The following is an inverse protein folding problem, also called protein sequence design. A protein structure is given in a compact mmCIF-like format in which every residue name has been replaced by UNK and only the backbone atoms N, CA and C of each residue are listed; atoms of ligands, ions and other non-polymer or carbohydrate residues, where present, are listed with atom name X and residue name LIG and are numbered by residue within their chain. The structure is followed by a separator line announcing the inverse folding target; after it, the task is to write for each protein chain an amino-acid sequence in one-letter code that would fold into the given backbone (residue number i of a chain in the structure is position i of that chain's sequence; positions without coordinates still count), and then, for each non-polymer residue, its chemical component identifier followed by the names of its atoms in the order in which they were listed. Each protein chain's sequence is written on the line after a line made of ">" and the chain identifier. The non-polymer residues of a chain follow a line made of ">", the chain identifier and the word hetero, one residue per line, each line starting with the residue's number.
data_IF_489137082270
#
_entry.id   IF_489137082270
#
_cell.length_a   1.000
_cell.length_b   1.000
_cell.length_c   1.000
_cell.angle_alpha   90.00
_cell.angle_beta   90.00
_cell.angle_gamma   90.00
#
_symmetry.space_group_name_H-M   'P 1'
#
loop_
_entity.id
_entity.type
_entity.pdbx_description
1 polymer ?
#
# COMPACT_ATOMS: atom_id res chain seq x y z
N UNK A 1 16.70 4.51 10.61
CA UNK A 1 16.13 4.45 10.10
C UNK A 1 15.83 2.60 9.47
N UNK A 2 16.66 1.66 9.72
CA UNK A 2 16.48 0.45 9.66
C UNK A 2 16.32 -0.30 11.00
N UNK A 3 16.74 0.07 12.03
CA UNK A 3 16.29 -0.28 12.86
C UNK A 3 15.29 -1.81 13.73
N UNK A 4 13.98 -1.23 13.12
CA UNK A 4 13.24 -2.53 13.53
C UNK A 4 13.30 -3.95 12.44
N UNK A 5 14.11 -3.53 10.62
CA UNK A 5 14.42 -4.39 10.07
C UNK A 5 15.49 -4.82 10.85
N UNK A 6 16.09 -4.68 11.38
CA UNK A 6 17.32 -5.13 11.62
C UNK A 6 17.41 -6.16 12.76
N UNK A 7 16.57 -6.08 13.50
CA UNK A 7 15.90 -7.08 14.83
C UNK A 7 16.08 -8.12 13.89
N UNK A 8 15.57 -8.34 12.78
CA UNK A 8 15.69 -10.02 12.22
C UNK A 8 16.67 -10.39 11.65
N UNK A 9 17.31 -11.38 11.56
CA UNK A 9 18.69 -12.07 10.82
C UNK A 9 18.51 -11.96 9.28
N UNK A 10 16.92 -12.61 9.10
CA UNK A 10 16.80 -12.61 7.60
C UNK A 10 15.59 -11.93 7.34
N UNK A 11 15.37 -11.79 5.89
CA UNK A 11 14.16 -11.69 5.62
C UNK A 11 13.58 -13.00 5.29
N UNK A 12 11.67 -12.48 5.16
CA UNK A 12 11.17 -14.22 4.38
C UNK A 12 10.10 -14.17 3.46
N UNK A 13 10.86 -15.59 2.91
CA UNK A 13 9.78 -15.63 1.34
C UNK A 13 8.48 -15.76 1.45
N UNK A 14 8.31 -14.71 0.84
CA UNK A 14 6.58 -14.85 0.58
C UNK A 14 5.81 -16.22 -0.41
N UNK A 15 4.76 -16.52 0.03
CA UNK A 15 4.34 -18.03 -0.55
C UNK A 15 3.45 -17.37 -1.63
N UNK A 16 3.46 -17.54 -3.04
CA UNK A 16 2.91 -17.09 -3.82
C UNK A 16 1.86 -18.39 -4.04
N UNK A 17 1.26 -18.68 -3.22
CA UNK A 17 -0.06 -19.98 -3.63
C UNK A 17 -1.30 -19.53 -3.46
N UNK A 18 -2.07 -19.64 -3.56
CA UNK A 18 -3.96 -19.84 -3.24
C UNK A 18 -3.77 -20.13 -1.50
N UNK A 19 -4.35 -19.33 -0.67
CA UNK A 19 -4.73 -19.54 0.46
C UNK A 19 -6.18 -19.66 0.63
N UNK A 20 -7.04 -20.61 0.49
CA UNK A 20 -8.54 -21.02 0.82
C UNK A 20 -8.94 -20.62 2.49
N UNK A 21 -7.71 -21.73 3.03
CA UNK A 21 -8.05 -21.47 4.66
C UNK A 21 -8.21 -19.99 5.65
N UNK A 22 -7.48 -18.93 4.81
CA UNK A 22 -7.78 -17.43 4.49
C UNK A 22 -8.99 -17.06 4.00
N UNK A 23 -9.22 -16.94 2.95
CA UNK A 23 -10.00 -16.27 1.69
C UNK A 23 -11.76 -17.05 1.91
N UNK A 24 -11.60 -18.47 2.39
CA UNK A 24 -12.60 -19.38 2.55
C UNK A 24 -13.64 -19.73 1.20
N UNK A 25 -13.10 -19.59 -0.19
CA UNK A 25 -13.76 -19.12 -1.58
C UNK A 25 -13.84 -17.82 -1.87
N UNK A 26 -13.79 -16.56 -0.70
CA UNK A 26 -14.53 -15.17 -1.35
C UNK A 26 -13.33 -15.05 -2.15
N UNK A 27 -13.76 -14.39 -3.66
CA UNK A 27 -12.81 -14.08 -4.40
C UNK A 27 -11.82 -12.82 -4.40
N UNK A 28 -12.93 -11.89 -3.94
CA UNK A 28 -12.01 -10.46 -3.74
C UNK A 28 -11.78 -10.40 -2.33
N UNK A 29 -10.64 -9.20 -2.26
CA UNK A 29 -10.46 -8.63 -0.89
C UNK A 29 -10.44 -7.09 -1.20
N UNK A 30 -11.25 -6.21 -0.22
CA UNK A 30 -11.71 -5.04 -0.63
C UNK A 30 -10.20 -3.73 0.30
N UNK A 31 -10.23 -2.70 -0.29
CA UNK A 31 -9.54 -2.10 0.22
C UNK A 31 -9.03 -0.56 -0.27
N UNK A 32 -9.00 0.50 0.67
CA UNK A 32 -8.69 1.72 0.57
C UNK A 32 -7.66 2.24 0.21
N UNK A 33 -7.14 2.95 -0.66
CA UNK A 33 -5.72 3.43 -1.58
C UNK A 33 -5.83 5.02 -1.64
N UNK A 34 -4.62 5.44 -2.44
CA UNK A 34 -4.15 6.26 -3.31
C UNK A 34 -3.19 5.88 -4.31
N UNK A 35 -3.84 6.40 -5.27
CA UNK A 35 -3.11 5.37 -6.86
C UNK A 35 -2.03 6.62 -6.73
N UNK A 36 -0.49 6.03 -7.24
CA UNK A 36 0.71 6.93 -7.27
C UNK A 36 0.74 6.94 -9.04
N UNK A 37 -0.28 8.03 -9.18
CA UNK A 37 -0.23 8.12 -10.75
C UNK A 37 1.19 9.11 -11.32
N UNK A 38 0.96 9.57 -10.83
CA UNK A 38 2.87 10.95 -11.07
C UNK A 38 3.50 10.11 -11.56
N UNK A 39 4.09 10.64 -13.34
CA UNK A 39 5.06 9.55 -14.18
C UNK A 39 5.99 9.42 -13.33
N UNK A 40 6.86 11.04 -12.36
CA UNK A 40 8.18 11.18 -12.25
C UNK A 40 8.48 9.84 -11.36
N UNK A 41 7.07 9.62 -10.38
CA UNK A 41 6.84 8.84 -9.17
C UNK A 41 6.98 7.36 -9.68
N UNK A 42 6.61 6.87 -10.74
CA UNK A 42 6.55 6.30 -11.53
C UNK A 42 8.25 5.03 -11.90
N UNK A 43 8.41 6.33 -12.50
CA UNK A 43 10.17 6.32 -13.25
C UNK A 43 10.77 5.80 -12.01
N UNK A 44 10.63 6.51 -10.80
CA UNK A 44 11.66 6.14 -9.43
C UNK A 44 11.08 4.88 -9.01
N UNK A 45 10.04 4.39 -8.84
CA UNK A 45 9.59 3.10 -8.36
C UNK A 45 10.08 1.86 -9.40
N UNK A 46 10.04 2.31 -10.52
CA UNK A 46 10.24 0.74 -11.38
C UNK A 46 11.88 1.04 -11.72
N UNK A 47 12.63 2.27 -11.38
CA UNK A 47 13.90 1.94 -11.09
C UNK A 47 14.74 0.83 -9.51
N UNK A 48 13.74 1.35 -8.82
CA UNK A 48 14.06 0.74 -7.61
C UNK A 48 13.14 -1.02 -7.58
N UNK A 49 12.19 -1.16 -8.22
CA UNK A 49 11.84 -2.76 -8.84
C UNK A 49 13.10 -3.24 -9.72
N UNK A 50 13.62 -2.07 -10.83
CA UNK A 50 14.73 -2.91 -11.71
C UNK A 50 16.07 -3.26 -10.60
N UNK A 51 15.92 -2.48 -9.68
CA UNK A 51 17.30 -2.52 -8.83
C UNK A 51 17.50 -3.78 -7.90
N UNK A 52 15.84 -4.62 -7.14
CA UNK A 52 15.57 -5.34 -6.89
C UNK A 52 15.73 -6.54 -7.27
N UNK A 53 14.83 -6.42 -8.86
CA UNK A 53 14.60 -7.91 -9.54
C UNK A 53 15.08 -9.36 -8.93
N UNK A 54 16.57 -9.22 -8.56
CA UNK A 54 16.75 -10.36 -8.32
C UNK A 54 17.33 -10.47 -6.35
N UNK A 55 16.08 -10.09 -6.48
CA UNK A 55 16.22 -10.70 -4.44
C UNK A 55 13.98 -10.68 -4.63
N UNK A 56 13.22 -10.46 -5.60
CA UNK A 56 11.77 -10.72 -5.44
C UNK A 56 11.43 -11.39 -6.28
N UNK A 57 10.43 -12.04 -5.96
CA UNK A 57 9.84 -13.03 -7.02
C UNK A 57 8.75 -11.92 -8.30
N UNK A 58 9.45 -13.15 -9.74
CA UNK A 58 8.75 -12.10 -11.19
C UNK A 58 7.64 -11.96 -10.79
N UNK A 59 7.29 -10.84 -11.85
CA UNK A 59 5.48 -11.49 -12.14
C UNK A 59 4.70 -10.00 -11.45
N UNK A 60 5.46 -9.58 -10.22
CA UNK A 60 4.47 -8.57 -9.22
C UNK A 60 3.85 -7.33 -10.13
N UNK A 61 2.79 -7.59 -10.22
CA UNK A 61 2.00 -6.49 -11.51
C UNK A 61 1.13 -5.44 -10.79
N UNK A 62 0.90 -5.58 -9.55
CA UNK A 62 -0.05 -4.51 -9.03
C UNK A 62 0.77 -3.32 -8.64
N UNK A 63 -0.70 -2.34 -8.97
CA UNK A 63 -0.37 -1.18 -9.41
C UNK A 63 -0.14 0.24 -8.16
N UNK A 64 1.25 0.40 -8.64
CA UNK A 64 1.82 1.53 -7.25
C UNK A 64 0.20 2.33 -6.81
N UNK A 65 0.51 2.37 -5.89
CA UNK A 65 -0.20 2.84 -4.46
C UNK A 65 -0.29 2.58 -3.26
N UNK A 66 -0.29 3.53 -1.59
CA UNK A 66 0.15 3.58 -0.48
C UNK A 66 -1.44 3.30 -0.23
N UNK A 67 -1.88 1.99 0.87
CA UNK A 67 -2.97 1.45 1.26
C UNK A 67 -2.83 2.47 2.04
N UNK A 68 -4.14 2.63 2.51
CA UNK A 68 -4.71 3.36 3.64
C UNK A 68 -5.87 2.97 4.81
N UNK A 69 -6.77 1.86 4.12
CA UNK A 69 -6.80 0.84 5.19
C UNK A 69 -7.43 -0.48 4.39
N UNK A 70 -7.91 -1.76 4.88
CA UNK A 70 -7.84 -2.67 4.79
C UNK A 70 -9.40 -2.74 5.22
N UNK A 71 -10.76 -2.81 4.41
CA UNK A 71 -12.03 -3.21 4.35
C UNK A 71 -12.27 -4.92 4.58
N UNK A 72 -11.44 -5.65 4.46
CA UNK A 72 -12.28 -7.25 4.55
C UNK A 72 -12.40 -8.29 2.99
N UNK A 73 -12.72 -8.87 3.38
CA UNK A 73 -13.00 -10.03 2.16
C UNK A 73 -14.68 -9.73 1.25
N UNK A 74 -14.90 -9.37 0.40
CA UNK A 74 -16.04 -8.69 -0.35
C UNK A 74 -17.14 -9.80 -0.39
N UNK A 75 -17.62 -9.96 0.95
CA UNK A 75 -18.79 -10.37 0.68
C UNK A 75 -20.21 -10.45 1.72
N UNK A 76 -21.22 -10.70 1.54
CA UNK A 76 -22.38 -10.16 2.40
C UNK A 76 -21.94 -10.15 4.22
N UNK A 77 -21.51 -10.97 4.55
CA UNK A 77 -21.13 -11.44 6.06
C UNK A 77 -19.72 -10.04 6.40
N UNK A 78 -19.11 -9.74 5.76
CA UNK A 78 -17.72 -9.17 5.83
C UNK A 78 -18.02 -7.96 4.98
N UNK A 79 -17.00 -7.50 4.75
CA UNK A 79 -17.58 -6.12 3.83
C UNK A 79 -18.04 -6.35 2.42
N UNK A 80 -19.22 -5.83 2.74
CA UNK A 80 -20.77 -6.04 2.29
C UNK A 80 -20.69 -4.34 1.41
N UNK A 81 -21.95 -4.24 1.03
CA UNK A 81 -22.05 -2.72 -0.47
C UNK A 81 -22.69 -1.92 0.83
N UNK A 82 -23.32 -2.17 1.62
CA UNK A 82 -23.93 -1.49 2.52
C UNK A 82 -22.34 -0.65 3.30
N UNK A 83 -21.62 -1.52 4.23
CA UNK A 83 -20.66 -0.37 4.76
C UNK A 83 -19.43 -0.11 3.45
N UNK A 84 -19.39 -0.26 2.66
CA UNK A 84 -18.73 0.62 0.95
C UNK A 84 -19.17 2.11 1.08
N UNK A 85 -20.63 1.60 1.05
CA UNK A 85 -21.57 3.01 1.23
C UNK A 85 -21.32 3.92 2.23
N UNK A 86 -21.39 3.53 3.50
CA UNK A 86 -20.71 3.95 4.30
C UNK A 86 -19.74 4.91 4.49
N UNK A 87 -18.49 3.86 4.08
CA UNK A 87 -17.02 4.53 4.16
C UNK A 87 -17.52 5.68 2.80
N UNK A 88 -17.82 5.54 1.89
CA UNK A 88 -17.98 6.17 0.83
C UNK A 88 -18.45 7.64 1.35
N UNK A 89 -19.62 7.89 1.89
CA UNK A 89 -20.57 8.72 2.36
C UNK A 89 -19.53 9.48 3.73
N UNK A 90 -18.68 8.94 4.21
CA UNK A 90 -18.03 8.99 5.72
C UNK A 90 -16.75 10.07 4.98
N UNK A 91 -16.27 9.79 3.96
CA UNK A 91 -15.35 10.58 3.21
C UNK A 91 -15.69 11.19 2.45
N UNK A 92 -16.83 11.63 1.79
CA UNK A 92 -17.37 12.88 1.45
C UNK A 92 -17.71 13.91 2.22
N UNK A 93 -18.20 13.47 3.46
CA UNK A 93 -18.96 14.49 4.50
C UNK A 93 -17.66 15.10 4.91
N UNK A 94 -16.39 14.25 5.34
CA UNK A 94 -15.32 15.65 6.20
C UNK A 94 -14.36 16.20 5.05
N UNK A 95 -15.32 16.42 3.73
CA UNK A 95 -14.64 17.14 2.44
C UNK A 95 -13.02 17.48 2.91
N UNK A 96 -12.30 16.41 2.61
CA UNK A 96 -11.21 16.49 2.59
C UNK A 96 -10.78 16.94 1.22
N UNK A 97 -9.66 18.06 1.94
CA UNK A 97 -8.89 18.69 0.45
C UNK A 97 -7.54 18.02 -0.15
N UNK A 98 -7.73 18.25 -1.10
CA UNK A 98 -6.28 17.66 -2.06
C UNK A 98 -4.56 18.05 -1.09
N UNK A 99 -3.88 17.25 -1.14
CA UNK A 99 -2.89 17.50 -0.12
C UNK A 99 -1.53 17.06 -0.93
N UNK A 100 -0.39 17.28 -0.69
CA UNK A 100 1.20 16.71 -1.00
C UNK A 100 1.51 15.92 0.01
N UNK A 101 1.96 14.71 -0.82
CA UNK A 101 2.90 13.16 0.05
C UNK A 101 4.14 13.73 -0.63
N UNK A 102 4.99 12.53 -0.29
CA UNK A 102 6.48 12.94 -0.61
C UNK A 102 6.28 11.35 -1.06
N UNK A 103 6.93 10.72 -1.66
CA UNK A 103 7.77 9.91 -1.81
C UNK A 103 9.14 9.63 -1.94
N UNK A 104 10.16 9.11 -1.12
CA UNK A 104 11.22 9.21 -0.17
C UNK A 104 11.66 7.74 -0.32
N UNK A 105 12.72 7.42 0.13
CA UNK A 105 13.91 6.20 0.93
C UNK A 105 13.34 4.91 0.26
N UNK A 106 14.31 4.10 0.38
CA UNK A 106 13.77 2.72 0.18
C UNK A 106 14.09 2.39 2.08
N UNK A 107 13.07 1.21 2.13
CA UNK A 107 12.79 0.82 3.61
C UNK A 107 12.30 -0.53 3.07
N UNK A 108 12.53 -1.42 3.93
CA UNK A 108 12.17 -3.30 3.68
C UNK A 108 11.56 -3.41 5.03
N UNK A 109 10.14 -4.07 4.84
CA UNK A 109 9.47 -5.47 5.83
C UNK A 109 9.58 -6.44 5.95
N UNK A 110 9.33 -7.41 6.83
CA UNK A 110 10.59 -8.91 6.42
C UNK A 110 10.02 -9.64 5.61
N UNK A 111 9.23 -8.94 4.51
CA UNK A 111 8.33 -9.81 3.59
C UNK A 111 8.37 -9.11 2.18
N UNK A 112 8.82 -7.83 2.00
CA UNK A 112 9.04 -7.07 0.97
C UNK A 112 9.38 -5.44 0.95
N UNK A 113 10.79 -5.19 0.32
CA UNK A 113 10.82 -3.80 -0.32
C UNK A 113 10.06 -2.58 -0.16
N UNK A 114 10.37 -1.74 0.14
CA UNK A 114 8.75 -0.49 -0.43
C UNK A 114 9.81 0.61 -0.38
N UNK A 115 9.43 1.68 -0.64
CA UNK A 115 9.43 3.20 -0.82
C UNK A 115 8.67 4.07 0.16
N UNK A 116 9.05 4.37 1.53
CA UNK A 116 8.59 5.11 2.30
C UNK A 116 7.73 6.13 1.82
N UNK A 117 6.65 6.85 1.92
CA UNK A 117 5.93 7.73 1.70
C UNK A 117 5.86 8.75 3.38
N UNK A 118 6.08 10.00 3.07
CA UNK A 118 5.72 10.92 3.79
C UNK A 118 4.90 11.84 3.65
N UNK A 119 3.80 12.45 5.19
CA UNK A 119 2.96 13.05 5.09
C UNK A 119 3.26 14.27 5.81
N UNK A 120 3.92 15.23 5.92
CA UNK A 120 4.16 15.89 6.21
C UNK A 120 3.13 17.34 7.29
N UNK A 121 1.80 17.12 6.51
CA UNK A 121 0.85 17.47 7.38
C UNK A 121 0.10 16.44 7.67
N UNK A 122 0.28 15.09 8.24
CA UNK A 122 -0.59 14.25 8.79
C UNK A 122 -1.90 14.04 8.28
N UNK A 123 -2.29 13.96 6.96
CA UNK A 123 -3.95 13.75 5.94
C UNK A 123 -4.00 12.13 6.45
N UNK A 124 -3.06 11.46 6.21
CA UNK A 124 -2.94 10.39 6.15
C UNK A 124 -3.82 9.62 7.32
N UNK A 125 -3.35 10.12 8.21
CA UNK A 125 -3.87 9.82 9.67
C UNK A 125 -5.25 10.11 9.87
N UNK A 126 -5.61 11.31 9.75
CA UNK A 126 -7.21 11.94 9.35
C UNK A 126 -8.25 10.53 7.95
N UNK A 127 -7.92 10.80 7.56
CA UNK A 127 -8.48 9.65 6.44
C UNK A 127 -8.53 8.46 7.06
N UNK A 128 -7.47 7.88 7.92
CA UNK A 128 -7.56 6.50 8.15
C UNK A 128 -8.61 6.73 9.61
N UNK A 129 -8.35 7.50 10.38
CA UNK A 129 -9.28 7.34 11.15
C UNK A 129 -10.39 7.62 11.09
N UNK A 130 -11.02 8.19 9.96
CA UNK A 130 -12.18 8.13 8.91
C UNK A 130 -12.85 6.39 8.43
N UNK A 131 -11.83 6.59 8.26
CA UNK A 131 -12.08 4.66 7.59
C UNK A 131 -12.06 3.59 8.87
N UNK A 132 -10.99 3.74 9.72
CA UNK A 132 -10.84 2.78 10.48
C UNK A 132 -12.03 2.47 11.59
N UNK A 133 -12.80 3.26 12.14
CA UNK A 133 -14.07 2.97 12.61
C UNK A 133 -15.39 2.29 11.89
N UNK A 134 -15.05 1.78 10.86
CA UNK A 134 -16.06 0.88 10.09
C UNK A 134 -15.07 -0.17 9.42
N UNK A 135 -13.84 -0.19 9.12
CA UNK A 135 -12.92 -1.00 8.11
C UNK A 135 -12.95 -2.05 9.44
N UNK A 136 -12.23 -3.21 8.65
CA UNK A 136 -11.30 -4.37 9.52
C UNK A 136 -10.95 -4.30 10.56
N UNK A 137 -10.95 -4.98 11.74
CA UNK A 137 -10.19 -4.63 12.81
C UNK A 137 -8.78 -4.91 13.09
N UNK A 138 -8.32 -5.66 11.97
CA UNK A 138 -6.68 -5.56 11.44
C UNK A 138 -6.02 -4.65 11.16
N UNK A 139 -6.62 -3.17 10.79
CA UNK A 139 -5.64 -2.28 10.42
C UNK A 139 -4.98 -2.02 11.26
N UNK A 140 -3.52 -2.38 11.38
CA UNK A 140 -2.69 -2.02 12.29
C UNK A 140 -2.72 -0.44 12.69
N UNK A 141 -2.25 -0.09 14.00
CA UNK A 141 -2.15 1.15 15.01
C UNK A 141 -0.85 1.70 14.10
N UNK A 142 0.09 0.94 14.45
CA UNK A 142 1.08 1.61 13.97
C UNK A 142 1.42 1.68 12.27
N UNK A 143 0.94 2.44 11.43
CA UNK A 143 0.97 2.94 10.25
C UNK A 143 2.03 3.25 9.70
N UNK A 144 2.50 2.40 8.82
CA UNK A 144 3.82 2.78 8.13
C UNK A 144 2.95 3.62 6.44
N UNK A 145 3.29 4.32 6.06
CA UNK A 145 2.74 4.91 4.71
C UNK A 145 4.09 4.24 3.47
N UNK A 146 3.55 3.62 2.60
CA UNK A 146 4.37 3.19 2.13
C UNK A 146 3.71 2.36 0.39
N UNK A 147 5.05 2.38 -0.79
CA UNK A 147 4.36 2.02 -2.24
C UNK A 147 5.34 0.62 -2.07
N UNK A 148 4.82 -0.72 -1.75
CA UNK A 148 5.37 -1.99 -2.35
C UNK A 148 6.16 -1.97 -3.82
N UNK A 149 7.17 -2.39 -3.17
CA UNK A 149 8.27 -2.98 -4.84
C UNK A 149 7.72 -4.11 -5.26
N UNK A 150 7.33 -4.99 -4.34
CA UNK A 150 7.26 -6.35 -5.00
C UNK A 150 7.38 -7.76 -3.67
N UNK A 151 7.34 -8.67 -3.86
CA UNK A 151 7.71 -9.54 -2.41
C UNK A 151 9.09 -10.28 -2.58
N UNK A 152 9.80 -10.73 -1.17
CA UNK A 152 11.11 -11.29 -1.60
C UNK A 152 10.71 -13.25 -2.06
N UNK A 153 11.32 -13.85 -3.02
CA UNK A 153 11.70 -14.51 -3.14
C UNK A 153 12.06 -16.16 -2.35
N UNK A 154 13.13 -15.14 -1.57
CA UNK A 154 13.55 -16.37 -0.31
C UNK A 154 14.34 -15.59 0.66
N UNK A 155 15.06 -15.98 1.86
CA UNK A 155 15.79 -15.66 2.91
C UNK A 155 17.02 -14.96 2.06
N UNK A 156 16.58 -13.46 3.11
CA UNK A 156 18.33 -13.07 2.52
C UNK A 156 18.32 -12.41 3.82
N UNK A 157 19.97 -12.10 4.06
CA UNK A 157 20.46 -12.01 5.21
C UNK A 157 20.27 -10.21 5.43
N UNK A 158 19.41 -10.14 6.61
CA UNK A 158 18.97 -7.82 6.89
C UNK A 158 20.05 -7.10 6.43
N UNK A 159 21.03 -7.06 6.84
CA UNK A 159 22.39 -6.69 6.70
C UNK A 159 22.35 -6.41 4.71
N UNK A 160 22.59 -8.03 4.46
CA UNK A 160 22.28 -7.93 2.83
C UNK A 160 22.03 -6.72 1.90
N UNK A 161 20.39 -6.73 2.57
CA UNK A 161 19.36 -5.83 2.18
C UNK A 161 19.56 -4.32 2.32
N UNK A 162 19.66 -4.27 3.37
CA UNK A 162 20.17 -2.24 3.92
C UNK A 162 21.16 -2.35 3.05
N UNK A 163 23.05 -2.94 2.96
CA UNK A 163 23.16 -2.67 2.27
C UNK A 163 22.86 -2.12 1.04
N UNK A 164 21.97 -2.82 0.49
CA UNK A 164 21.49 -2.67 -1.09
C UNK A 164 20.81 -1.36 -0.87
N UNK A 165 19.94 -1.34 -0.18
CA UNK A 165 19.45 0.23 -0.26
C UNK A 165 19.97 1.37 0.26
N UNK A 166 20.92 1.04 1.18
CA UNK A 166 21.67 2.09 0.84
C UNK A 166 22.68 2.54 0.17
N UNK A 167 22.95 1.64 -0.57
CA UNK A 167 23.84 1.69 -2.04
C UNK A 167 23.13 2.45 -3.33
N UNK A 168 21.27 2.73 -2.83
CA UNK A 168 20.33 3.20 -4.23
C UNK A 168 20.59 4.31 -3.70
N UNK A 169 20.79 5.93 -4.51
CA UNK A 169 20.36 6.69 -4.83
C UNK A 169 19.11 7.32 -4.36
N UNK A 170 18.21 7.41 -4.07
CA UNK A 170 16.65 7.60 -3.73
C UNK A 170 16.51 8.92 -3.99
N UNK A 171 15.89 9.80 -4.89
CA UNK A 171 15.67 10.79 -4.85
C UNK A 171 14.04 11.33 -4.04
N UNK A 172 13.97 11.85 -2.76
CA UNK A 172 12.20 12.38 -2.95
C UNK A 172 11.83 13.32 -3.75
N UNK A 173 10.22 12.67 -3.98
CA UNK A 173 9.92 12.95 -4.94
C UNK A 173 8.61 13.24 -4.33
N UNK A 174 7.81 14.80 -4.80
CA UNK A 174 6.67 15.16 -3.94
C UNK A 174 5.37 14.51 -5.18
N UNK A 175 4.09 14.31 -5.10
CA UNK A 175 3.16 14.43 -5.56
C UNK A 175 1.88 14.74 -4.75
N UNK A 176 0.86 15.32 -5.87
CA UNK A 176 -0.52 15.79 -5.21
C UNK A 176 -1.42 14.32 -4.98
N UNK A 177 -1.96 14.21 -4.06
CA UNK A 177 -3.48 13.67 -4.01
C UNK A 177 -4.52 14.56 -4.16
N UNK A 178 -5.11 14.07 -5.20
CA UNK A 178 -6.66 14.34 -5.92
C UNK A 178 -7.51 13.44 -5.30
N UNK A 179 -7.64 12.46 -5.26
CA UNK A 179 -8.61 11.44 -5.15
C UNK A 179 -7.80 10.16 -3.91
N UNK A 180 -9.13 9.74 -3.74
CA UNK A 180 -9.21 8.08 -2.66
C UNK A 180 -9.96 7.07 -3.75
N UNK A 181 -9.04 5.63 -3.81
CA UNK A 181 -9.72 5.02 -4.42
C UNK A 181 -10.11 4.09 -3.44
N UNK A 182 -11.63 2.86 -3.53
CA UNK A 182 -11.84 1.77 -2.82
C UNK A 182 -11.27 0.87 -4.37
N UNK A 183 -10.63 0.14 -3.74
CA UNK A 183 -10.17 -0.91 -5.14
C UNK A 183 -10.20 -2.11 -4.58
N UNK A 184 -10.26 -3.40 -4.95
CA UNK A 184 -10.39 -4.65 -4.98
C UNK A 184 -8.83 -5.30 -5.60
N UNK A 185 -9.13 -7.19 -5.09
CA UNK A 185 -8.01 -7.53 -6.05
C UNK A 185 -8.49 -8.98 -5.15
N UNK A 186 -8.15 -9.99 -6.51
CA UNK A 186 -8.20 -11.58 -6.38
C UNK A 186 -7.47 -12.33 -5.37
N UNK A 187 -8.49 -13.03 -4.36
CA UNK A 187 -7.78 -13.38 -3.19
C UNK A 187 -6.31 -14.70 -3.36
N UNK A 188 -6.58 -15.13 -4.98
CA UNK A 188 -5.67 -16.05 -5.08
C UNK A 188 -4.25 -15.40 -5.64
N UNK A 189 -4.43 -14.45 -6.05
CA UNK A 189 -3.14 -13.99 -7.13
C UNK A 189 -2.48 -12.75 -5.76
N UNK A 190 -1.58 -13.23 -4.85
CA UNK A 190 -1.01 -12.25 -4.21
C UNK A 190 0.28 -11.28 -4.67
N UNK A 191 0.39 -11.52 -6.23
CA UNK A 191 0.81 -10.17 -6.74
C UNK A 191 0.31 -9.47 -7.65
N UNK A 192 -1.09 -10.03 -8.24
CA UNK A 192 -2.39 -9.76 -9.38
C UNK A 192 -2.63 -7.96 -8.95
N UNK A 193 -2.63 -7.82 -10.12
CA UNK A 193 -3.70 -6.05 -10.07
C UNK A 193 -4.59 -6.10 -9.08
N UNK A 194 -4.69 -4.63 -9.02
CA UNK A 194 -6.21 -4.58 -8.21
C UNK A 194 -7.27 -3.77 -9.37
N UNK A 195 -8.35 -3.78 -9.13
CA UNK A 195 -9.40 -3.30 -9.66
C UNK A 195 -9.61 -1.88 -8.89
N UNK A 196 -9.84 -0.80 -9.37
CA UNK A 196 -10.54 -0.08 -8.59
C UNK A 196 -12.06 0.68 -8.80
N UNK A 197 -13.28 0.18 -8.05
CA UNK A 197 -14.53 0.21 -7.76
C UNK A 197 -15.09 1.40 -7.38
N UNK A 198 -14.55 2.23 -6.59
CA UNK A 198 -15.07 4.24 -6.64
C UNK A 198 -13.96 5.05 -6.41
N UNK A 199 -14.01 6.20 -7.12
CA UNK A 199 -13.31 6.94 -6.71
C UNK A 199 -13.68 8.32 -6.36
N UNK A 200 -13.34 8.90 -5.22
CA UNK A 200 -13.54 9.93 -4.29
C UNK A 200 -12.53 11.32 -4.27
N UNK A 201 -13.13 12.41 -5.14
CA UNK A 201 -12.78 13.53 -5.90
C UNK A 201 -12.51 14.37 -4.45
N UNK A 202 -10.77 14.57 -3.99
CA UNK A 202 -10.81 15.46 -2.80
C UNK A 202 -11.03 17.14 -3.01
N UNK A 203 -11.69 17.72 -2.29
CA UNK A 203 -11.80 19.40 -2.74
C UNK A 203 -10.37 19.73 -2.98
N UNK A 204 -10.52 21.46 -4.04
CA UNK A 204 -9.48 22.00 -4.08
C UNK A 204 -9.16 22.62 -2.91
N UNK A 205 -7.60 22.65 -3.49
CA UNK A 205 -7.00 23.30 -2.13
C UNK A 205 -7.43 24.97 -1.87
N UNK A 206 -7.95 25.52 -2.73
CA UNK A 206 -8.96 26.78 -2.70
C UNK A 206 -9.86 27.34 -3.13
N UNK A 207 -10.87 25.88 -2.64
CA UNK A 207 -12.33 26.06 -2.36
C UNK A 207 -12.74 26.17 -1.37
#
# INVERSE_FOLDING_TARGET
>A
MFSKFLEMDTTYPTQLRDFPEWHKGIKHYGFWAIEVSSKTCREEIDKHKAYFAGKLHPGYSRQPHVTLAASGLLSDTHCNQALIIKQVKQLNENAIKAFSLKLSHCNSFSVCPYLSVLDPQNNLNAIRECLTKTAEKNNPENYTPHVTLGFYDKAYATTNIVNKMSNFDSKDIEFMVKEIVFAQYETKDVQGPYQVLHRIKLADVNA
#
